data_IF_164208520722
#
_entry.id   IF_164208520722
#
_cell.length_a   1.000
_cell.length_b   1.000
_cell.length_c   1.000
_cell.angle_alpha   90.00
_cell.angle_beta   90.00
_cell.angle_gamma   90.00
#
_symmetry.space_group_name_H-M   'P 1'
#
loop_
_entity.id
_entity.type
_entity.pdbx_description
1 polymer ?
#
# COMPACT_ATOMS: atom_id res chain seq x y z
N UNK A 1 -1.41 -3.79 23.71
CA UNK A 1 -2.66 -3.34 22.56
C UNK A 1 -4.17 -3.90 21.66
N UNK A 2 -4.95 -2.55 22.52
CA UNK A 2 -6.08 -2.95 22.73
C UNK A 2 -6.77 -2.29 20.89
N UNK A 3 -5.87 -2.44 19.95
CA UNK A 3 -6.26 -1.20 18.91
C UNK A 3 -7.33 -1.65 18.25
N UNK A 4 -7.83 -2.67 17.70
CA UNK A 4 -9.55 -3.01 17.44
C UNK A 4 -9.88 -3.86 18.77
N UNK A 5 -11.12 -3.84 18.75
CA UNK A 5 -12.31 -4.55 19.42
C UNK A 5 -12.43 -5.80 19.12
N UNK A 6 -11.48 -6.21 18.21
CA UNK A 6 -11.45 -8.26 17.81
C UNK A 6 -11.44 -9.05 18.79
N UNK A 7 -12.31 -10.18 18.80
CA UNK A 7 -12.04 -11.32 19.47
C UNK A 7 -11.24 -11.98 18.71
N UNK A 8 -10.85 -12.55 19.31
CA UNK A 8 -9.07 -13.42 18.79
C UNK A 8 -9.77 -14.28 17.81
N UNK A 9 -10.98 -15.01 17.29
CA UNK A 9 -11.01 -15.69 15.96
C UNK A 9 -11.08 -14.67 14.95
N UNK A 10 -11.65 -12.91 15.19
CA UNK A 10 -11.75 -12.63 13.67
C UNK A 10 -10.30 -11.57 13.88
N UNK A 11 -9.64 -11.49 14.75
CA UNK A 11 -7.66 -11.39 14.64
C UNK A 11 -7.21 -12.37 13.52
N UNK A 12 -7.44 -13.41 13.50
CA UNK A 12 -6.81 -14.66 12.96
C UNK A 12 -7.55 -14.93 11.62
N UNK A 13 -8.82 -13.94 11.46
CA UNK A 13 -9.78 -13.98 9.85
C UNK A 13 -8.42 -12.98 8.76
N UNK A 14 -8.37 -13.98 8.09
CA UNK A 14 -7.93 -12.70 6.55
C UNK A 14 -8.51 -11.72 6.01
N UNK A 15 -9.86 -12.30 6.31
CA UNK A 15 -11.19 -11.47 6.03
C UNK A 15 -11.10 -10.36 6.77
N UNK A 16 -11.19 -10.43 8.08
CA UNK A 16 -11.25 -9.22 9.00
C UNK A 16 -10.07 -8.35 8.87
N UNK A 17 -9.14 -8.77 8.75
CA UNK A 17 -7.87 -8.51 8.69
C UNK A 17 -7.92 -7.14 6.90
N UNK A 18 -8.48 -7.51 5.96
CA UNK A 18 -8.87 -6.66 4.59
C UNK A 18 -9.59 -6.07 4.80
N UNK A 19 -10.49 -6.10 5.66
CA UNK A 19 -11.75 -5.18 5.73
C UNK A 19 -11.79 -4.23 6.67
N UNK A 20 -11.03 -4.29 7.64
CA UNK A 20 -10.55 -3.40 8.59
C UNK A 20 -9.27 -2.50 8.58
N UNK A 21 -9.08 -2.88 6.95
CA UNK A 21 -7.55 -1.73 6.65
C UNK A 21 -7.84 -0.56 7.32
N UNK A 22 -6.83 0.04 7.87
CA UNK A 22 -6.60 1.32 8.32
C UNK A 22 -6.35 2.02 7.30
N UNK A 23 -7.01 3.48 6.55
CA UNK A 23 -6.62 4.10 5.35
C UNK A 23 -6.95 5.58 5.32
N UNK A 24 -7.35 5.75 6.45
CA UNK A 24 -8.21 7.42 6.96
C UNK A 24 -6.55 7.84 8.13
N UNK A 25 -5.96 8.81 7.46
CA UNK A 25 -4.95 9.89 8.70
C UNK A 25 -5.66 9.81 9.94
N UNK A 26 -6.70 10.35 9.71
CA UNK A 26 -7.41 10.16 11.35
C UNK A 26 -7.39 9.04 11.96
N UNK A 27 -7.98 8.20 11.24
CA UNK A 27 -7.88 7.03 12.11
C UNK A 27 -6.23 6.53 12.85
N UNK A 28 -5.62 6.57 12.03
CA UNK A 28 -3.91 6.57 12.13
C UNK A 28 -3.35 7.26 12.81
N UNK A 29 -3.76 8.52 13.60
CA UNK A 29 -3.55 9.61 15.13
C UNK A 29 -4.11 8.50 15.98
N UNK A 30 -5.54 8.16 16.07
CA UNK A 30 -5.86 7.32 17.17
C UNK A 30 -5.08 5.80 17.65
N UNK A 31 -4.20 5.53 16.77
CA UNK A 31 -3.49 4.46 16.84
C UNK A 31 -2.29 4.42 17.31
N UNK A 32 -1.56 5.34 16.62
CA UNK A 32 -0.37 6.04 16.62
C UNK A 32 0.12 7.08 16.89
N UNK A 33 1.12 7.65 17.64
CA UNK A 33 1.68 8.63 17.65
C UNK A 33 2.31 8.70 16.44
N UNK A 34 1.95 9.87 15.32
CA UNK A 34 2.55 10.11 14.85
C UNK A 34 3.44 11.38 14.81
N UNK A 35 4.57 11.21 14.28
CA UNK A 35 5.49 12.37 13.97
C UNK A 35 4.95 13.01 13.10
N UNK A 36 5.81 15.19 13.07
CA UNK A 36 5.00 15.96 12.45
C UNK A 36 5.58 15.35 10.86
N UNK A 37 6.42 14.99 10.44
CA UNK A 37 6.95 14.69 9.05
C UNK A 37 5.86 13.30 8.62
N UNK A 38 5.40 12.85 9.14
CA UNK A 38 4.18 11.44 8.35
C UNK A 38 2.87 12.07 8.59
N UNK A 39 2.82 12.96 9.29
CA UNK A 39 1.16 14.12 9.12
C UNK A 39 1.86 14.81 7.76
N UNK A 40 2.87 15.42 7.73
CA UNK A 40 2.92 15.78 6.19
C UNK A 40 2.78 15.18 5.24
N UNK A 41 3.84 13.41 5.29
CA UNK A 41 3.56 12.33 4.08
C UNK A 41 2.13 12.34 4.12
N UNK A 42 1.58 12.23 4.75
CA UNK A 42 0.04 11.52 4.31
C UNK A 42 -0.68 12.60 3.72
N UNK A 43 -0.78 13.91 4.41
CA UNK A 43 -1.72 14.92 3.65
C UNK A 43 -0.85 15.23 1.93
N UNK A 44 0.40 15.02 2.07
CA UNK A 44 1.19 15.11 0.90
C UNK A 44 0.81 14.51 -0.18
N UNK A 45 0.36 12.95 -0.07
CA UNK A 45 0.21 11.96 -0.77
C UNK A 45 -1.36 12.09 -0.92
N UNK A 46 -2.03 12.33 -0.10
CA UNK A 46 -3.80 12.51 0.30
C UNK A 46 -4.20 12.47 -1.46
N UNK A 47 -4.83 11.57 -1.65
CA UNK A 47 -5.27 11.22 -3.33
C UNK A 47 -4.36 11.08 -4.47
N UNK A 48 -2.88 10.66 -4.18
CA UNK A 48 -2.17 10.29 -5.00
C UNK A 48 -1.85 8.69 -4.90
N UNK A 49 -1.46 8.27 -3.45
CA UNK A 49 -0.86 7.33 -2.70
C UNK A 49 -1.57 7.00 -2.17
N UNK A 50 -2.68 6.28 -1.91
CA UNK A 50 -3.46 5.66 -0.72
C UNK A 50 -2.57 4.64 0.13
N UNK A 51 -3.02 4.86 1.10
CA UNK A 51 -2.63 4.47 2.49
C UNK A 51 -3.95 3.19 2.93
N UNK A 52 -3.38 2.25 2.94
CA UNK A 52 -4.08 0.91 3.53
C UNK A 52 -3.08 -0.26 4.55
N UNK A 53 -3.24 -0.05 5.82
CA UNK A 53 -2.71 -0.85 6.98
C UNK A 53 -3.61 -1.77 7.55
N UNK A 54 -3.22 -3.18 7.50
CA UNK A 54 -3.73 -4.49 8.18
C UNK A 54 -3.65 -3.85 9.82
N UNK A 55 -5.23 -4.54 10.51
CA UNK A 55 -4.86 -4.08 11.82
C UNK A 55 -3.65 -5.13 12.37
N UNK A 56 -3.36 -6.96 11.97
CA UNK A 56 -1.97 -7.05 11.95
C UNK A 56 -0.66 -6.41 12.04
N UNK A 57 -0.55 -6.17 10.71
CA UNK A 57 0.44 -5.32 10.26
C UNK A 57 1.13 -3.75 11.39
N UNK A 58 -0.49 -3.10 11.36
CA UNK A 58 -0.08 -1.77 12.52
C UNK A 58 0.47 -2.53 13.74
N UNK A 59 0.30 -3.15 14.34
CA UNK A 59 0.27 -4.03 15.42
C UNK A 59 1.70 -4.42 15.29
N UNK A 60 3.22 -4.54 14.71
CA UNK A 60 4.00 -5.06 14.77
C UNK A 60 5.16 -4.13 14.67
N UNK A 61 4.42 -3.19 14.56
CA UNK A 61 4.91 -1.32 14.89
C UNK A 61 5.47 -0.80 16.34
N UNK A 62 6.82 -0.51 16.30
CA UNK A 62 7.31 -0.16 17.66
C UNK A 62 5.95 1.27 17.75
N UNK A 63 5.21 1.81 18.78
CA UNK A 63 4.56 2.93 18.77
C UNK A 63 5.39 4.11 19.45
N UNK A 64 6.68 3.70 20.00
CA UNK A 64 7.64 4.77 20.42
C UNK A 64 8.76 5.06 20.19
N UNK A 65 8.99 4.27 18.48
CA UNK A 65 10.10 3.94 17.38
C UNK A 65 10.02 4.79 16.25
N UNK A 66 9.92 6.31 15.94
CA UNK A 66 9.30 6.55 14.73
C UNK A 66 10.41 6.05 13.71
N UNK A 67 11.39 5.59 13.78
CA UNK A 67 12.30 4.78 13.15
C UNK A 67 11.76 3.56 12.84
N UNK A 68 10.92 3.28 13.40
CA UNK A 68 10.35 1.46 13.47
C UNK A 68 10.66 0.88 12.04
N UNK A 69 10.83 -0.39 11.54
CA UNK A 69 11.04 -0.97 9.74
C UNK A 69 9.94 -1.18 9.32
N UNK A 70 9.02 -1.24 10.22
CA UNK A 70 8.03 -1.99 9.64
C UNK A 70 6.84 -0.53 9.80
N UNK A 71 7.08 0.25 10.53
CA UNK A 71 6.51 1.89 10.30
C UNK A 71 6.56 2.48 8.62
N UNK A 72 8.05 2.62 8.48
CA UNK A 72 8.63 3.13 7.52
C UNK A 72 8.25 2.39 5.84
N UNK A 73 7.64 1.62 6.33
CA UNK A 73 7.36 0.43 5.32
C UNK A 73 6.18 0.66 4.69
N UNK A 74 5.05 1.47 5.54
CA UNK A 74 3.51 1.13 5.52
C UNK A 74 3.03 2.96 5.90
N UNK A 75 3.83 3.71 6.75
CA UNK A 75 3.48 4.90 6.80
C UNK A 75 4.00 6.18 5.30
N UNK A 76 3.27 7.05 4.96
CA UNK A 76 3.55 7.78 3.99
C UNK A 76 4.66 8.95 4.40
N UNK A 77 5.64 9.33 3.39
CA UNK A 77 6.50 10.46 4.08
C UNK A 77 6.45 11.25 2.70
N UNK A 78 7.15 12.18 2.87
CA UNK A 78 6.71 13.72 2.20
C UNK A 78 7.34 13.35 0.53
N UNK A 79 8.61 12.45 0.41
CA UNK A 79 9.57 12.31 -0.01
C UNK A 79 8.82 11.29 -1.06
N UNK A 80 7.96 10.56 -0.91
CA UNK A 80 7.11 10.13 -2.55
C UNK A 80 7.03 10.95 -3.08
N UNK A 81 6.24 12.46 -2.23
CA UNK A 81 5.41 13.24 -3.93
C UNK A 81 6.89 14.03 -4.19
N UNK A 82 7.94 14.81 -3.75
CA UNK A 82 9.09 15.21 -4.11
C UNK A 82 9.76 15.14 -5.20
N UNK A 83 9.30 15.86 -6.64
CA UNK A 83 9.77 15.74 -7.53
C UNK A 83 10.95 15.54 -8.02
N UNK A 84 12.06 16.52 -7.15
CA UNK A 84 12.86 16.28 -6.86
C UNK A 84 13.69 14.57 -6.36
N UNK A 85 13.39 14.35 -5.59
CA UNK A 85 13.52 13.05 -5.28
C UNK A 85 13.05 11.81 -6.34
N UNK A 86 12.40 11.97 -6.45
CA UNK A 86 11.56 11.03 -7.39
C UNK A 86 11.84 11.13 -9.13
N UNK A 87 12.56 12.31 -9.58
CA UNK A 87 13.19 12.54 -10.67
C UNK A 87 13.95 11.45 -11.17
N UNK A 88 14.71 11.19 -10.79
CA UNK A 88 15.67 9.85 -10.84
C UNK A 88 14.91 8.33 -11.25
N UNK A 89 13.63 8.21 -10.84
CA UNK A 89 12.92 6.92 -10.99
C UNK A 89 12.18 7.20 -12.38
N UNK A 90 12.22 5.41 -12.74
CA UNK A 90 11.25 5.34 -13.41
C UNK A 90 10.19 4.76 -13.03
N UNK A 91 8.64 5.26 -13.16
CA UNK A 91 7.95 5.00 -12.76
C UNK A 91 7.38 3.87 -13.37
N UNK A 92 7.73 3.15 -14.28
CA UNK A 92 7.22 1.76 -14.74
C UNK A 92 8.48 0.62 -14.89
N UNK A 93 9.31 0.15 -13.85
CA UNK A 93 10.49 -0.26 -13.73
C UNK A 93 10.60 -1.54 -14.78
N UNK A 94 9.52 -1.74 -14.44
CA UNK A 94 8.66 -3.06 -15.11
C UNK A 94 8.62 -3.37 -16.58
N UNK A 95 8.02 -2.08 -17.05
CA UNK A 95 7.44 -2.12 -18.41
C UNK A 95 6.59 -2.60 -18.71
N UNK A 96 5.72 -2.70 -18.03
CA UNK A 96 4.65 -3.62 -17.94
C UNK A 96 3.40 -2.96 -18.86
N UNK A 97 3.71 -1.82 -19.72
CA UNK A 97 2.85 -1.50 -20.48
C UNK A 97 2.99 -2.21 -21.79
N UNK A 98 1.78 -2.92 -22.62
CA UNK A 98 1.58 -3.57 -23.77
C UNK A 98 0.50 -3.20 -24.49
N UNK A 99 0.54 -4.57 -25.38
CA UNK A 99 -0.74 -4.50 -26.09
C UNK A 99 -2.46 -4.94 -25.65
N UNK A 100 -1.75 -5.93 -24.67
CA UNK A 100 -3.27 -6.56 -23.94
C UNK A 100 -2.51 -6.01 -22.04
N UNK A 101 -4.35 -5.84 -21.78
CA UNK A 101 -4.45 -5.10 -20.51
C UNK A 101 -4.04 -6.16 -18.98
N UNK A 102 -3.07 -5.72 -18.56
CA UNK A 102 -2.48 -6.79 -17.95
C UNK A 102 -1.41 -7.61 -17.96
N UNK A 103 -1.51 -7.93 -19.18
CA UNK A 103 -0.43 -9.31 -19.57
C UNK A 103 0.72 -8.06 -20.05
N UNK A 104 2.12 -8.54 -19.36
CA UNK A 104 3.33 -8.46 -19.57
C UNK A 104 4.21 -9.29 -20.17
N UNK A 105 4.90 -9.68 -21.51
CA UNK A 105 5.51 -10.42 -21.63
C UNK A 105 6.77 -9.73 -22.30
N UNK A 106 7.88 -9.55 -21.46
CA UNK A 106 9.08 -8.90 -21.13
C UNK A 106 9.98 -9.61 -21.73
N UNK A 107 9.72 -11.39 -21.31
CA UNK A 107 10.80 -12.37 -21.50
C UNK A 107 10.43 -13.66 -22.70
N UNK A 108 11.17 -14.39 -23.64
CA UNK A 108 10.74 -15.10 -24.45
C UNK A 108 10.10 -16.16 -24.25
N UNK A 109 9.89 -16.63 -22.92
CA UNK A 109 9.01 -17.82 -22.53
C UNK A 109 8.28 -18.00 -21.56
N UNK A 110 7.72 -16.62 -20.56
CA UNK A 110 6.91 -16.27 -19.41
C UNK A 110 6.54 -14.88 -19.91
N UNK A 111 4.86 -14.92 -19.48
CA UNK A 111 4.22 -13.57 -18.76
C UNK A 111 4.12 -13.61 -17.58
N UNK A 112 3.70 -12.27 -17.19
CA UNK A 112 3.34 -11.93 -15.78
C UNK A 112 1.53 -11.30 -16.07
N UNK A 113 0.72 -11.83 -15.66
CA UNK A 113 -0.46 -11.43 -15.39
C UNK A 113 -0.76 -10.74 -13.91
N UNK A 114 -1.21 -9.47 -14.20
CA UNK A 114 -2.25 -8.96 -13.06
C UNK A 114 -3.53 -9.48 -12.43
N UNK A 115 -3.86 -10.19 -11.90
CA UNK A 115 -5.41 -10.88 -11.31
C UNK A 115 -5.77 -9.42 -10.95
N UNK A 116 -5.08 -8.80 -9.75
CA UNK A 116 -5.52 -7.78 -8.76
C UNK A 116 -4.48 -6.73 -8.52
N UNK A 117 -5.16 -5.72 -7.90
CA UNK A 117 -4.58 -4.42 -7.82
C UNK A 117 -4.69 -4.14 -5.86
N UNK A 118 -5.52 -5.21 -5.63
CA UNK A 118 -5.79 -4.83 -4.02
C UNK A 118 -4.63 -5.63 -3.50
N UNK A 119 -4.52 -5.15 -2.55
CA UNK A 119 -3.03 -5.45 -1.75
C UNK A 119 -3.65 -5.63 -0.06
N UNK A 120 -2.88 -6.19 1.07
CA UNK A 120 -3.61 -6.20 2.29
C UNK A 120 -2.98 -5.13 3.41
N UNK A 121 -1.54 -4.73 2.35
CA UNK A 121 -0.98 -3.29 3.22
C UNK A 121 -0.41 -2.51 1.81
N UNK A 122 -0.53 -1.14 1.54
CA UNK A 122 0.22 -0.92 0.40
C UNK A 122 1.51 -0.14 0.99
N UNK A 123 2.23 -0.92 0.74
CA UNK A 123 4.04 -0.52 0.75
C UNK A 123 4.35 0.51 0.08
N UNK A 124 5.26 1.51 1.06
CA UNK A 124 5.78 2.91 0.58
C UNK A 124 6.72 2.41 -0.75
N UNK A 125 7.33 1.61 -0.44
CA UNK A 125 8.68 1.25 -1.63
C UNK A 125 7.95 -0.11 -2.70
N UNK A 126 6.91 0.14 -2.96
CA UNK A 126 6.21 -0.71 -4.24
C UNK A 126 6.62 -0.20 -5.42
N UNK A 127 7.13 -0.75 -6.14
CA UNK A 127 7.16 -0.49 -7.59
C UNK A 127 6.39 -0.87 -8.37
N UNK A 128 4.90 -0.84 -7.88
CA UNK A 128 3.56 -0.62 -8.85
C UNK A 128 2.68 0.51 -8.60
N UNK A 129 3.93 1.18 -8.06
CA UNK A 129 3.00 2.25 -7.34
C UNK A 129 1.76 3.35 -8.00
N UNK A 130 2.03 3.22 -9.62
CA UNK A 130 1.29 4.48 -10.30
C UNK A 130 -0.05 3.29 -10.35
N UNK A 131 -0.08 2.12 -10.34
CA UNK A 131 -1.52 0.97 -10.22
C UNK A 131 -2.36 1.92 -9.25
N UNK A 132 -1.75 2.19 -8.45
CA UNK A 132 -2.66 2.40 -7.21
C UNK A 132 -3.66 3.78 -7.56
N UNK A 133 -3.25 4.43 -8.39
CA UNK A 133 -3.99 5.77 -8.65
C UNK A 133 -5.43 5.18 -9.64
N UNK A 134 -5.22 3.74 -10.36
CA UNK A 134 -6.01 3.18 -11.02
C UNK A 134 -7.26 2.61 -9.90
N UNK A 135 -7.14 2.42 -8.51
CA UNK A 135 -7.68 1.89 -7.48
C UNK A 135 -7.84 0.57 -7.42
N UNK A 136 -8.63 0.29 -6.31
CA UNK A 136 -8.41 -1.13 -5.78
C UNK A 136 -9.46 -2.13 -6.90
N UNK A 137 -8.63 -3.01 -7.78
CA UNK A 137 -9.82 -4.26 -8.38
C UNK A 137 -9.37 -5.71 -8.72
N UNK A 138 -10.27 -5.94 -8.56
CA UNK A 138 -10.03 -7.88 -9.21
C UNK A 138 -10.24 -7.89 -10.95
N UNK A 139 -9.40 -8.62 -11.81
CA UNK A 139 -9.96 -8.76 -12.77
C UNK A 139 -11.03 -9.88 -12.83
N UNK A 140 -12.43 -9.84 -13.81
CA UNK A 140 -13.09 -10.48 -13.98
C UNK A 140 -12.29 -11.62 -14.71
N UNK A 141 -13.27 -12.86 -14.60
CA UNK A 141 -13.07 -13.83 -15.22
C UNK A 141 -12.83 -13.95 -16.98
N UNK A 142 -13.68 -13.05 -17.23
CA UNK A 142 -13.71 -12.97 -19.00
C UNK A 142 -12.82 -11.70 -18.89
N UNK A 143 -12.14 -11.42 -18.41
CA UNK A 143 -10.58 -10.20 -19.10
C UNK A 143 -9.41 -11.34 -18.65
N UNK A 144 -9.45 -12.15 -18.28
CA UNK A 144 -8.65 -13.47 -18.11
C UNK A 144 -8.32 -14.31 -18.78
N UNK A 145 -10.18 -14.98 -19.50
CA UNK A 145 -9.73 -15.69 -20.43
C UNK A 145 -9.98 -15.56 -21.63
#
# INVERSE_FOLDING_TARGET
MRILKATRREWLSYSYQIKNRIKDPEALRTLLRLTPEEERGLEATRGVYPTAITPYYLSLMDPEDPEDPVRRQAIPRVEEVDEKIQSAGDPDPFREEGDIPGLTHRYPDRVLLVVTSVCAVYCRFCMRKRIFAQGERSRSLQEIE
#
